data_IF_729032547574
#
_entry.id   IF_729032547574
#
_cell.length_a   1.000
_cell.length_b   1.000
_cell.length_c   1.000
_cell.angle_alpha   90.00
_cell.angle_beta   90.00
_cell.angle_gamma   90.00
#
_symmetry.space_group_name_H-M   'P 1'
#
loop_
_entity.id
_entity.type
_entity.pdbx_description
1 polymer ?
#
# COMPACT_ATOMS: atom_id res chain seq x y z
N UNK A 1 -18.20 -51.67 33.35
CA UNK A 1 -18.15 -49.95 33.50
C UNK A 1 -16.81 -49.37 34.21
N UNK A 2 -15.96 -49.28 33.31
CA UNK A 2 -14.78 -48.77 33.17
C UNK A 2 -13.94 -48.17 31.71
N UNK A 3 -13.82 -46.38 32.31
CA UNK A 3 -13.70 -45.71 30.98
C UNK A 3 -12.47 -46.28 30.75
N UNK A 4 -12.37 -46.40 28.69
CA UNK A 4 -11.10 -46.22 28.05
C UNK A 4 -10.65 -45.31 28.00
N UNK A 5 -9.48 -45.06 28.43
CA UNK A 5 -8.88 -43.70 28.74
C UNK A 5 -7.98 -44.27 27.19
N UNK A 6 -8.23 -43.01 26.50
CA UNK A 6 -7.79 -42.39 24.99
C UNK A 6 -6.22 -42.42 25.49
N UNK A 7 -5.29 -43.03 25.07
CA UNK A 7 -3.88 -43.27 24.70
C UNK A 7 -3.60 -42.48 24.14
N UNK A 8 -4.11 -40.71 23.96
CA UNK A 8 -2.94 -39.86 23.15
C UNK A 8 -1.77 -40.30 23.45
N UNK A 9 -0.94 -41.10 23.00
CA UNK A 9 0.63 -41.44 22.72
C UNK A 9 0.98 -39.56 22.72
N UNK A 10 1.71 -38.65 23.41
CA UNK A 10 2.41 -38.00 23.25
C UNK A 10 3.74 -38.54 22.72
N UNK A 11 3.77 -38.54 21.25
CA UNK A 11 5.06 -39.08 20.69
C UNK A 11 5.84 -37.75 21.04
N UNK A 12 6.62 -37.59 21.50
CA UNK A 12 7.84 -37.20 21.60
C UNK A 12 7.58 -35.56 20.90
N UNK A 13 7.89 -34.58 21.81
CA UNK A 13 8.37 -33.55 22.13
C UNK A 13 9.69 -33.41 21.44
N UNK A 14 10.34 -33.99 19.76
CA UNK A 14 10.82 -33.23 19.29
C UNK A 14 10.85 -32.18 19.10
N UNK A 15 11.78 -30.89 19.47
CA UNK A 15 11.51 -29.67 18.83
C UNK A 15 12.01 -29.86 17.29
N UNK A 16 10.73 -29.80 16.46
CA UNK A 16 10.38 -29.91 15.22
C UNK A 16 11.09 -28.67 14.75
N UNK A 17 12.07 -28.78 13.59
CA UNK A 17 13.01 -27.84 13.48
C UNK A 17 11.73 -26.56 13.11
N UNK A 18 12.19 -25.48 13.67
CA UNK A 18 10.92 -24.05 12.92
C UNK A 18 11.37 -23.46 11.42
N UNK A 19 10.31 -23.92 10.83
CA UNK A 19 9.91 -23.32 9.55
C UNK A 19 9.88 -21.70 9.58
N UNK A 20 10.78 -21.27 9.29
CA UNK A 20 10.67 -19.93 8.55
C UNK A 20 11.01 -19.90 7.00
N UNK A 21 9.59 -19.93 6.27
CA UNK A 21 9.32 -19.14 4.86
C UNK A 21 9.81 -18.36 4.05
N UNK A 22 9.94 -17.19 5.02
CA UNK A 22 10.31 -16.13 4.49
C UNK A 22 11.97 -15.97 4.42
N UNK A 23 12.86 -17.20 4.47
CA UNK A 23 14.23 -17.16 4.38
C UNK A 23 14.54 -18.64 3.63
N UNK A 24 13.72 -20.05 4.36
CA UNK A 24 14.00 -20.83 3.37
C UNK A 24 12.76 -22.15 3.91
N UNK A 25 12.28 -22.76 2.97
CA UNK A 25 11.90 -23.68 2.68
C UNK A 25 11.97 -25.24 3.17
N UNK A 26 13.26 -25.76 3.83
CA UNK A 26 14.01 -26.83 3.68
C UNK A 26 13.59 -27.50 4.88
N UNK A 27 12.83 -26.45 6.12
CA UNK A 27 12.54 -27.08 7.17
C UNK A 27 11.16 -27.22 7.07
N UNK A 28 10.49 -26.88 6.35
CA UNK A 28 8.85 -26.57 6.36
C UNK A 28 8.13 -27.96 5.69
N UNK A 29 7.66 -27.93 6.76
CA UNK A 29 6.27 -29.34 6.11
C UNK A 29 5.15 -28.39 5.13
N UNK A 30 4.92 -29.52 3.88
CA UNK A 30 4.87 -29.19 2.85
C UNK A 30 5.43 -27.78 1.64
N UNK A 31 6.74 -28.04 1.76
CA UNK A 31 7.76 -27.17 1.22
C UNK A 31 7.12 -27.32 -0.71
N UNK A 32 6.99 -28.52 -0.75
CA UNK A 32 6.52 -28.18 -2.89
C UNK A 32 5.05 -27.19 -2.50
N UNK A 33 4.35 -27.04 -1.76
CA UNK A 33 2.68 -26.04 -2.04
C UNK A 33 3.42 -25.26 -1.79
N UNK A 34 4.45 -24.70 -0.79
CA UNK A 34 4.47 -22.87 -0.31
C UNK A 34 5.59 -22.97 -1.61
N UNK A 35 6.74 -23.69 -1.92
CA UNK A 35 6.90 -22.92 -3.28
C UNK A 35 6.42 -22.41 -4.46
N UNK A 36 4.74 -23.75 -5.18
CA UNK A 36 4.24 -23.28 -5.88
C UNK A 36 3.37 -22.00 -5.65
N UNK A 37 2.79 -21.66 -4.19
CA UNK A 37 2.36 -20.73 -4.10
C UNK A 37 3.23 -19.58 -4.36
N UNK A 38 4.23 -19.78 -3.77
CA UNK A 38 5.96 -18.14 -3.96
C UNK A 38 5.71 -18.27 -5.29
N UNK A 39 6.09 -18.98 -6.47
CA UNK A 39 6.01 -18.85 -8.08
C UNK A 39 4.68 -18.04 -8.55
N UNK A 40 3.61 -18.87 -8.21
CA UNK A 40 2.46 -18.38 -8.33
C UNK A 40 2.19 -16.51 -8.45
N UNK A 41 2.71 -15.77 -6.74
CA UNK A 41 2.49 -15.24 -6.29
C UNK A 41 3.91 -13.92 -6.98
N UNK A 42 4.95 -14.34 -7.18
CA UNK A 42 6.21 -14.02 -8.07
C UNK A 42 5.58 -13.73 -9.40
N UNK A 43 4.80 -14.71 -10.59
CA UNK A 43 4.03 -14.04 -11.48
C UNK A 43 2.99 -12.87 -11.37
N UNK A 44 2.27 -13.07 -10.32
CA UNK A 44 1.45 -11.89 -10.13
C UNK A 44 2.05 -10.90 -9.67
N UNK A 45 3.22 -10.31 -9.01
CA UNK A 45 4.05 -8.84 -8.55
C UNK A 45 4.85 -8.64 -9.52
N UNK A 46 5.07 -9.68 -10.56
CA UNK A 46 5.61 -8.73 -11.58
C UNK A 46 4.57 -8.52 -12.39
N UNK A 47 3.68 -9.00 -13.09
CA UNK A 47 2.28 -8.58 -13.85
C UNK A 47 2.07 -7.20 -13.17
N UNK A 48 1.53 -7.18 -11.90
CA UNK A 48 1.40 -5.62 -11.33
C UNK A 48 2.61 -4.57 -11.66
N UNK A 49 3.88 -5.01 -11.71
CA UNK A 49 5.16 -4.58 -11.79
C UNK A 49 4.82 -3.48 -13.36
N UNK A 50 4.95 -4.71 -14.16
CA UNK A 50 4.62 -4.18 -15.13
C UNK A 50 3.48 -3.07 -15.70
N UNK A 51 2.58 -3.95 -15.36
CA UNK A 51 1.20 -2.82 -15.00
C UNK A 51 1.28 -1.42 -14.79
N UNK A 52 1.82 -1.54 -13.26
CA UNK A 52 2.15 0.21 -12.71
C UNK A 52 3.14 0.94 -14.12
N UNK A 53 4.56 -0.04 -14.14
CA UNK A 53 5.09 0.85 -15.34
C UNK A 53 4.90 1.36 -16.27
N UNK A 54 4.01 0.36 -17.22
CA UNK A 54 3.87 0.92 -18.39
C UNK A 54 2.17 2.27 -18.13
N UNK A 55 1.32 2.34 -17.17
CA UNK A 55 0.79 3.27 -16.72
C UNK A 55 1.85 4.91 -16.60
N UNK A 56 2.41 4.20 -16.02
CA UNK A 56 3.81 5.38 -15.53
C UNK A 56 4.40 5.72 -16.44
N UNK A 57 4.56 4.97 -17.59
CA UNK A 57 5.57 5.27 -19.00
C UNK A 57 4.31 5.96 -19.75
N UNK A 58 2.95 5.46 -19.84
CA UNK A 58 2.20 6.33 -20.94
C UNK A 58 1.53 7.46 -20.11
N UNK A 59 1.73 8.03 -18.76
CA UNK A 59 1.70 9.38 -18.27
C UNK A 59 3.12 10.20 -18.34
N UNK A 60 3.97 9.55 -18.39
CA UNK A 60 5.24 10.21 -18.22
C UNK A 60 5.85 10.99 -20.13
N UNK A 61 4.95 9.90 -21.11
CA UNK A 61 5.15 10.23 -22.64
C UNK A 61 3.60 11.12 -22.76
N UNK A 62 2.88 11.24 -22.19
CA UNK A 62 2.04 12.15 -22.94
C UNK A 62 2.02 13.61 -22.11
N UNK A 63 2.89 13.50 -21.20
CA UNK A 63 3.13 14.80 -20.41
C UNK A 63 4.86 15.50 -21.44
N UNK A 64 5.24 14.51 -21.80
CA UNK A 64 6.15 14.63 -22.83
C UNK A 64 5.90 15.28 -24.12
N UNK A 65 4.34 15.05 -25.21
CA UNK A 65 4.09 15.59 -25.74
C UNK A 65 3.72 17.14 -25.92
N UNK A 66 3.68 17.69 -24.78
CA UNK A 66 3.20 18.92 -24.50
C UNK A 66 4.84 19.82 -23.40
N UNK A 67 5.78 19.21 -23.29
CA UNK A 67 6.90 19.80 -22.71
C UNK A 67 7.83 18.61 -22.53
N UNK A 68 9.31 19.32 -23.63
CA UNK A 68 10.52 18.41 -23.38
C UNK A 68 10.89 18.21 -22.18
N UNK A 69 10.63 18.24 -20.92
CA UNK A 69 10.83 17.92 -19.78
C UNK A 69 10.49 16.35 -18.87
N UNK A 70 10.27 15.63 -20.07
CA UNK A 70 9.59 14.36 -19.37
C UNK A 70 10.04 13.61 -18.42
N UNK A 71 11.59 13.67 -17.77
CA UNK A 71 12.56 12.66 -17.22
C UNK A 71 13.08 13.10 -15.51
N UNK A 72 12.93 14.50 -15.56
CA UNK A 72 13.28 15.52 -14.49
C UNK A 72 12.27 14.74 -13.29
N UNK A 73 12.50 13.61 -12.33
CA UNK A 73 12.02 12.86 -11.29
C UNK A 73 11.23 14.48 -10.54
N UNK A 74 12.34 15.22 -10.02
CA UNK A 74 11.88 16.45 -9.29
C UNK A 74 10.70 17.25 -9.58
N UNK A 75 10.04 17.05 -10.86
CA UNK A 75 9.18 17.77 -11.31
C UNK A 75 7.81 17.20 -11.54
N UNK A 76 8.26 15.54 -11.41
CA UNK A 76 7.22 14.64 -11.23
C UNK A 76 5.59 14.91 -9.91
N UNK A 77 4.83 14.76 -10.33
CA UNK A 77 3.61 14.86 -9.51
C UNK A 77 3.53 13.70 -8.22
N UNK A 78 3.09 13.92 -7.53
CA UNK A 78 2.52 13.37 -6.32
C UNK A 78 2.17 11.63 -6.81
N UNK A 79 1.05 11.41 -7.96
CA UNK A 79 0.95 10.53 -8.73
C UNK A 79 1.89 9.81 -8.84
N UNK A 80 2.50 10.34 -9.74
CA UNK A 80 3.65 9.57 -10.88
C UNK A 80 4.54 9.04 -9.66
N UNK A 81 4.93 9.53 -8.49
CA UNK A 81 5.67 9.40 -7.67
C UNK A 81 5.52 8.12 -7.25
N UNK A 82 3.89 7.87 -6.36
CA UNK A 82 3.36 6.77 -6.00
C UNK A 82 3.41 5.34 -7.19
N UNK A 83 3.32 5.84 -8.27
CA UNK A 83 3.16 4.73 -9.28
C UNK A 83 4.28 4.24 -9.51
N UNK A 84 5.78 5.10 -9.34
CA UNK A 84 6.80 5.12 -9.44
C UNK A 84 7.51 4.00 -7.98
N UNK A 85 7.00 4.52 -7.16
CA UNK A 85 7.41 3.24 -5.66
C UNK A 85 6.13 1.99 -6.18
N UNK A 86 5.31 2.16 -6.32
CA UNK A 86 3.95 0.80 -6.44
C UNK A 86 5.18 -0.12 -7.31
N UNK A 87 5.70 0.15 -8.68
CA UNK A 87 6.67 -0.20 -9.46
C UNK A 87 7.88 -1.05 -8.67
N UNK A 88 8.89 -0.40 -8.16
CA UNK A 88 9.75 -0.62 -7.29
C UNK A 88 9.63 -1.59 -6.16
N UNK A 89 8.05 -1.71 -5.09
CA UNK A 89 7.47 -2.50 -4.04
C UNK A 89 7.21 -3.61 -4.85
N UNK A 90 6.67 -4.24 -5.99
CA UNK A 90 6.13 -4.97 -6.43
C UNK A 90 7.78 -5.98 -7.20
N UNK A 91 8.43 -5.05 -8.01
CA UNK A 91 9.65 -5.76 -8.21
C UNK A 91 10.07 -6.47 -6.91
N UNK A 92 10.86 -5.69 -5.97
CA UNK A 92 11.14 -6.11 -4.65
C UNK A 92 10.23 -7.44 -4.58
N UNK A 93 9.27 -7.60 -4.25
CA UNK A 93 8.44 -8.53 -3.44
C UNK A 93 8.52 -9.76 -4.36
N UNK A 94 8.48 -9.36 -5.85
CA UNK A 94 8.13 -10.62 -6.61
C UNK A 94 9.86 -11.45 -6.74
N UNK A 95 11.05 -10.79 -6.56
CA UNK A 95 12.56 -10.90 -6.02
C UNK A 95 12.48 -11.38 -4.93
N UNK A 96 12.15 -11.09 -3.60
CA UNK A 96 12.15 -12.14 -2.72
C UNK A 96 11.46 -13.17 -3.18
N UNK A 97 10.25 -13.12 -3.20
CA UNK A 97 9.35 -14.68 -3.44
C UNK A 97 10.00 -15.45 -4.58
N UNK A 98 10.73 -15.11 -5.87
CA UNK A 98 11.51 -15.72 -6.82
C UNK A 98 12.66 -16.25 -5.95
N UNK A 99 13.50 -15.68 -5.16
CA UNK A 99 14.77 -15.86 -4.96
C UNK A 99 14.64 -17.54 -3.53
N UNK A 100 13.54 -16.82 -2.92
CA UNK A 100 12.73 -18.10 -2.14
C UNK A 100 12.25 -19.37 -2.81
N UNK A 101 11.41 -19.45 -3.92
CA UNK A 101 10.71 -20.38 -4.39
C UNK A 101 11.84 -21.14 -5.67
N UNK A 102 12.76 -20.67 -5.61
CA UNK A 102 13.71 -21.29 -6.85
C UNK A 102 15.11 -21.50 -5.51
N UNK A 103 15.31 -21.27 -4.32
CA UNK A 103 16.05 -21.29 -3.44
C UNK A 103 17.38 -21.09 -3.70
N UNK A 104 17.37 -19.79 -4.42
CA UNK A 104 18.84 -18.98 -5.11
C UNK A 104 19.65 -18.66 -3.30
N UNK A 105 20.98 -18.61 -4.03
CA UNK A 105 21.79 -17.95 -2.39
C UNK A 105 21.75 -19.03 -1.52
N UNK A 106 21.31 -20.26 -1.47
CA UNK A 106 21.37 -21.16 -0.17
C UNK A 106 22.50 -21.07 1.26
N UNK A 107 23.63 -20.50 0.23
CA UNK A 107 24.80 -20.64 1.52
C UNK A 107 24.92 -19.03 1.80
N UNK A 108 24.08 -17.73 1.72
CA UNK A 108 23.97 -16.54 1.60
C UNK A 108 22.64 -15.93 2.58
N UNK A 109 22.11 -16.67 4.19
CA UNK A 109 21.16 -16.67 4.62
C UNK A 109 21.06 -15.05 4.72
N UNK A 110 21.97 -14.26 5.46
CA UNK A 110 22.35 -12.56 5.29
C UNK A 110 21.14 -12.56 4.44
N UNK A 111 21.74 -12.46 2.95
CA UNK A 111 21.30 -11.61 1.72
C UNK A 111 19.53 -12.49 1.48
N UNK A 112 19.55 -13.46 1.84
CA UNK A 112 17.96 -14.02 1.68
C UNK A 112 16.89 -12.99 2.64
N UNK A 113 17.68 -12.78 3.68
CA UNK A 113 16.88 -12.10 5.00
C UNK A 113 16.95 -10.96 4.50
N UNK A 114 17.74 -10.46 3.74
CA UNK A 114 17.90 -8.64 3.41
C UNK A 114 16.77 -8.73 2.97
N UNK A 115 16.79 -9.15 1.19
CA UNK A 115 15.52 -9.06 0.52
C UNK A 115 13.79 -9.48 0.72
N UNK A 116 14.39 -10.00 1.60
CA UNK A 116 12.91 -9.93 2.85
C UNK A 116 12.38 -8.49 3.56
N UNK A 117 13.35 -8.15 4.45
CA UNK A 117 13.02 -6.78 5.05
C UNK A 117 13.13 -5.61 3.87
N UNK A 118 13.84 -5.38 2.90
CA UNK A 118 14.11 -4.20 2.25
C UNK A 118 13.21 -4.30 1.20
N UNK A 119 12.65 -5.19 0.83
CA UNK A 119 11.30 -5.09 -0.01
C UNK A 119 10.29 -4.46 0.61
N UNK A 120 10.37 -4.12 2.27
CA UNK A 120 8.80 -3.41 3.02
C UNK A 120 9.43 -1.97 2.51
N UNK A 121 10.90 -1.46 2.27
CA UNK A 121 11.12 -0.13 2.35
C UNK A 121 10.27 0.87 1.28
N UNK A 122 10.04 0.31 -0.03
CA UNK A 122 9.45 1.18 -0.92
C UNK A 122 7.58 1.71 -0.60
N UNK A 123 7.16 0.51 0.13
CA UNK A 123 5.79 0.63 0.42
C UNK A 123 5.85 1.28 1.45
N UNK A 124 6.36 1.60 2.45
CA UNK A 124 6.81 2.80 3.38
C UNK A 124 7.08 4.14 2.82
N UNK A 125 8.05 4.20 1.63
CA UNK A 125 7.72 5.18 1.01
C UNK A 125 6.32 5.93 0.31
N UNK A 126 5.78 5.24 -0.20
CA UNK A 126 3.87 5.40 -0.70
C UNK A 126 3.40 5.72 0.06
N UNK A 127 3.28 5.60 1.49
CA UNK A 127 2.75 5.65 2.46
C UNK A 127 2.99 7.24 2.90
N UNK A 128 4.30 7.60 3.60
CA UNK A 128 4.90 8.71 3.77
C UNK A 128 4.91 9.74 2.24
N UNK A 129 5.17 9.45 1.20
CA UNK A 129 4.83 10.46 0.28
C UNK A 129 3.12 10.97 0.28
N UNK A 130 2.16 9.93 0.11
CA UNK A 130 0.83 10.26 0.91
C UNK A 130 0.12 11.01 1.39
N UNK A 131 0.83 10.64 2.55
CA UNK A 131 0.67 11.47 3.83
C UNK A 131 1.27 12.53 4.11
N UNK A 132 2.16 13.28 3.16
CA UNK A 132 2.53 14.03 3.06
C UNK A 132 1.76 15.38 2.42
N UNK A 133 1.13 14.95 0.97
CA UNK A 133 0.28 15.47 0.32
C UNK A 133 -1.06 15.54 0.81
N UNK A 134 -1.38 14.53 1.59
CA UNK A 134 -2.49 14.69 2.74
C UNK A 134 -2.48 16.10 3.96
N UNK A 135 -1.20 16.28 4.64
CA UNK A 135 -0.83 17.26 5.60
C UNK A 135 -0.82 18.39 4.25
N UNK A 136 -0.06 18.82 3.27
CA UNK A 136 -0.05 19.75 2.94
C UNK A 136 -1.50 20.08 1.77
N UNK A 137 -2.53 19.84 1.84
CA UNK A 137 -4.24 19.43 1.20
C UNK A 137 -4.51 20.31 2.19
N UNK A 138 -4.72 19.64 3.21
CA UNK A 138 -5.72 19.97 4.64
C UNK A 138 -5.49 21.74 4.57
N UNK A 139 -4.16 22.62 4.82
CA UNK A 139 -4.36 23.77 5.29
C UNK A 139 -5.43 24.54 4.01
N UNK A 140 -4.86 24.02 2.99
CA UNK A 140 -5.31 24.77 1.74
C UNK A 140 -6.73 24.83 1.64
N UNK A 141 -7.63 23.56 1.71
CA UNK A 141 -8.96 23.55 1.96
C UNK A 141 -9.54 24.17 2.83
N UNK A 142 -8.54 23.85 4.30
CA UNK A 142 -9.43 24.52 5.48
C UNK A 142 -9.38 26.14 5.28
N UNK A 143 -8.37 26.83 4.13
CA UNK A 143 -8.51 28.19 4.12
C UNK A 143 -9.61 28.96 3.10
N UNK A 144 -9.81 27.68 2.10
CA UNK A 144 -11.14 28.28 0.94
C UNK A 144 -12.02 28.27 2.12
N UNK A 145 -12.38 27.88 3.62
CA UNK A 145 -13.60 27.38 4.45
C UNK A 145 -13.97 28.33 5.78
N UNK A 146 -13.15 28.93 5.55
CA UNK A 146 -12.76 30.28 6.74
C UNK A 146 -13.62 31.20 6.92
N UNK A 147 -14.82 31.81 5.62
CA UNK A 147 -16.29 32.33 5.45
C UNK A 147 -17.07 31.42 6.96
N UNK A 148 -17.32 30.49 7.20
CA UNK A 148 -18.27 29.37 7.42
C UNK A 148 -17.93 29.24 9.25
N UNK A 149 -18.83 30.38 9.91
CA UNK A 149 -18.62 30.44 11.35
C UNK A 149 -19.28 29.24 12.48
N UNK A 150 -19.52 28.06 11.79
CA UNK A 150 -20.15 27.03 12.54
C UNK A 150 -19.51 25.98 12.01
N UNK A 151 -18.32 25.64 11.59
CA UNK A 151 -17.50 24.57 11.66
C UNK A 151 -16.76 23.90 12.77
N UNK A 152 -17.30 23.17 13.57
CA UNK A 152 -16.85 22.54 14.46
C UNK A 152 -15.31 21.70 14.35
N UNK A 153 -14.31 22.56 13.63
CA UNK A 153 -12.79 22.30 13.20
C UNK A 153 -12.24 22.09 14.65
N UNK A 154 -12.22 21.45 15.39
CA UNK A 154 -11.13 21.69 16.79
C UNK A 154 -9.89 21.65 16.09
N UNK A 155 -9.26 22.27 16.58
CA UNK A 155 -7.71 22.55 16.27
C UNK A 155 -6.97 21.15 15.64
N UNK A 156 -6.97 21.02 14.40
CA UNK A 156 -6.23 20.45 14.52
C UNK A 156 -4.73 20.05 14.10
N UNK A 157 -4.08 19.55 14.67
CA UNK A 157 -2.27 19.22 14.86
C UNK A 157 -2.37 19.22 13.33
N UNK A 158 -2.05 20.23 12.78
CA UNK A 158 -1.30 20.18 11.00
C UNK A 158 -0.03 20.59 11.26
N UNK A 159 1.11 19.77 11.15
CA UNK A 159 2.31 20.23 11.07
C UNK A 159 2.13 21.50 9.56
N UNK A 160 3.15 22.13 10.19
CA UNK A 160 3.63 23.79 8.83
C UNK A 160 4.11 22.54 7.60
N UNK A 161 4.37 23.28 6.81
CA UNK A 161 4.89 22.99 5.04
C UNK A 161 6.52 22.45 5.76
N UNK A 162 6.96 23.37 6.42
CA UNK A 162 8.80 22.65 6.73
C UNK A 162 8.68 21.77 7.73
N UNK A 163 7.68 21.48 8.75
CA UNK A 163 8.16 20.36 9.41
C UNK A 163 7.53 19.21 8.98
N UNK A 164 6.42 19.46 8.03
CA UNK A 164 5.56 17.93 7.31
C UNK A 164 7.16 17.41 6.77
N UNK A 165 7.92 18.18 6.07
CA UNK A 165 8.91 18.15 5.03
C UNK A 165 9.78 17.59 5.76
N UNK A 166 10.13 17.91 7.03
CA UNK A 166 11.38 17.36 7.69
C UNK A 166 10.96 15.89 8.10
N UNK A 167 9.94 15.76 9.42
CA UNK A 167 9.20 14.36 9.50
C UNK A 167 9.28 13.67 8.40
N UNK A 168 8.85 14.40 7.04
CA UNK A 168 8.92 12.96 6.33
C UNK A 168 10.29 12.18 5.85
N UNK A 169 11.46 12.75 5.62
CA UNK A 169 12.63 12.55 5.49
C UNK A 169 13.12 11.83 6.39
N UNK A 170 13.19 12.35 8.14
CA UNK A 170 13.42 11.65 8.84
C UNK A 170 12.36 10.40 9.23
N UNK A 171 11.45 9.97 9.03
CA UNK A 171 10.72 8.95 8.90
C UNK A 171 11.34 7.78 7.84
N UNK A 172 11.79 8.71 6.59
CA UNK A 172 12.15 7.63 5.19
C UNK A 172 13.51 7.35 5.97
N UNK A 173 14.62 7.84 6.35
CA UNK A 173 15.89 7.96 6.60
C UNK A 173 15.93 6.73 7.91
N UNK A 174 15.15 6.73 9.09
CA UNK A 174 15.05 6.15 10.16
C UNK A 174 14.40 4.73 9.71
N UNK A 175 13.22 4.45 8.51
CA UNK A 175 12.77 3.50 8.20
C UNK A 175 13.68 2.50 7.61
N UNK A 176 14.35 3.01 6.40
CA UNK A 176 15.44 2.50 5.66
C UNK A 176 16.64 2.29 6.69
N UNK A 177 17.05 3.45 7.66
CA UNK A 177 18.06 2.24 8.51
C UNK A 177 17.66 1.15 9.41
N UNK A 178 16.50 1.20 10.63
CA UNK A 178 15.73 0.50 10.83
C UNK A 178 15.52 -1.10 9.97
N UNK A 179 15.16 -1.07 8.98
CA UNK A 179 14.91 -1.65 8.41
C UNK A 179 16.10 -3.08 7.75
N UNK A 180 17.21 -1.84 7.32
CA UNK A 180 18.70 -2.37 6.80
C UNK A 180 19.38 -3.21 8.42
N UNK A 181 19.13 -2.52 9.02
CA UNK A 181 19.88 -2.84 10.44
C UNK A 181 19.24 -4.22 10.85
N UNK A 182 17.58 -4.42 11.13
CA UNK A 182 16.88 -5.92 11.44
C UNK A 182 17.08 -6.39 10.31
N UNK A 183 17.68 -6.52 9.28
CA UNK A 183 17.74 -7.45 8.42
C UNK A 183 19.67 -8.04 8.41
N UNK A 184 20.39 -7.44 8.62
CA UNK A 184 21.78 -7.59 9.16
C UNK A 184 21.71 -8.43 10.12
N UNK A 185 20.71 -7.97 11.08
CA UNK A 185 20.74 -8.70 12.65
C UNK A 185 20.26 -10.13 12.89
N UNK A 186 19.21 -10.33 11.87
CA UNK A 186 18.19 -11.45 11.71
C UNK A 186 19.32 -12.43 10.74
N UNK A 187 19.41 -11.74 9.87
CA UNK A 187 20.66 -12.57 9.18
C UNK A 187 21.61 -13.65 10.29
N UNK A 188 22.24 -12.64 10.77
CA UNK A 188 23.54 -12.93 12.26
C UNK A 188 22.87 -14.01 13.14
N UNK A 189 21.68 -13.89 13.35
CA UNK A 189 20.54 -14.61 14.49
C UNK A 189 20.72 -15.79 13.77
N UNK A 190 20.15 -16.19 12.66
CA UNK A 190 20.24 -17.66 12.03
C UNK A 190 21.14 -18.67 12.00
N UNK A 191 22.38 -17.83 11.64
CA UNK A 191 23.82 -18.11 11.42
C UNK A 191 24.08 -18.55 13.31
N UNK A 192 24.23 -17.43 13.90
CA UNK A 192 24.76 -17.92 15.34
C UNK A 192 23.72 -17.37 16.24
N UNK A 193 22.95 -18.63 16.76
CA UNK A 193 21.86 -18.19 17.61
C UNK A 193 21.74 -17.95 19.29
N UNK A 194 22.33 -16.57 18.67
CA UNK A 194 23.09 -15.92 20.01
C UNK A 194 21.63 -15.42 20.79
N UNK A 195 21.63 -14.95 22.05
CA UNK A 195 20.27 -14.50 22.30
C UNK A 195 19.90 -12.95 22.89
N UNK A 196 21.73 -12.35 22.52
CA UNK A 196 21.52 -11.44 22.35
C UNK A 196 21.21 -10.73 21.26
N UNK A 197 21.53 -11.64 19.67
CA UNK A 197 20.57 -11.08 18.61
C UNK A 197 19.57 -10.57 18.53
N UNK A 198 18.49 -12.33 19.10
CA UNK A 198 17.66 -12.25 19.00
C UNK A 198 16.64 -11.63 19.67
N UNK A 199 17.35 -10.56 20.66
CA UNK A 199 16.25 -9.64 21.75
C UNK A 199 16.38 -8.48 21.15
N UNK A 200 17.64 -8.04 20.23
CA UNK A 200 17.40 -6.84 19.38
C UNK A 200 16.81 -6.87 18.18
N UNK A 201 16.83 -8.09 17.48
CA UNK A 201 15.76 -8.10 16.33
C UNK A 201 14.53 -8.01 16.32
N UNK A 202 14.22 -8.39 17.82
CA UNK A 202 12.69 -8.05 18.36
C UNK A 202 12.70 -6.83 18.59
N UNK A 203 13.53 -6.07 19.23
CA UNK A 203 13.09 -4.71 19.86
C UNK A 203 13.28 -4.20 18.43
N UNK A 204 14.11 -4.26 17.53
CA UNK A 204 13.81 -3.82 15.98
C UNK A 204 12.59 -3.83 15.31
N UNK A 205 12.02 -4.73 15.38
CA UNK A 205 10.79 -5.26 14.68
C UNK A 205 9.44 -4.75 15.52
N UNK A 206 9.27 -4.60 16.90
CA UNK A 206 8.28 -3.94 17.70
C UNK A 206 8.33 -2.31 17.42
N UNK A 207 9.52 -2.34 17.24
CA UNK A 207 9.54 -0.39 16.73
C UNK A 207 9.01 0.08 15.28
N UNK A 208 9.25 -1.15 14.29
CA UNK A 208 9.02 -0.93 13.40
C UNK A 208 6.86 -1.23 13.34
N UNK A 209 6.69 -2.05 13.89
CA UNK A 209 5.76 -2.47 14.33
C UNK A 209 4.61 -1.40 14.66
N UNK A 210 5.06 -0.29 15.70
CA UNK A 210 4.58 0.69 16.28
C UNK A 210 4.66 2.04 15.12
N UNK A 211 5.57 2.18 14.47
CA UNK A 211 5.45 2.69 13.81
C UNK A 211 4.48 2.62 12.16
N UNK A 212 4.16 0.99 11.81
CA UNK A 212 3.27 0.91 11.06
C UNK A 212 2.02 1.13 11.68
N UNK A 213 1.67 0.87 13.22
CA UNK A 213 -0.06 1.42 13.75
C UNK A 213 0.11 2.55 13.58
N UNK A 214 0.99 3.47 14.00
CA UNK A 214 0.91 5.15 14.11
C UNK A 214 0.95 5.57 12.62
N UNK A 215 1.24 4.98 11.66
CA UNK A 215 1.03 5.15 9.87
C UNK A 215 0.03 5.22 9.57
N UNK A 216 -0.57 3.76 10.06
CA UNK A 216 -2.17 3.18 9.88
C UNK A 216 -3.18 4.13 10.70
N UNK A 217 -2.89 4.36 11.44
CA UNK A 217 -3.84 5.73 12.10
C UNK A 217 -3.61 6.62 12.07
N UNK A 218 -2.90 7.50 11.22
CA UNK A 218 -2.67 8.86 10.83
C UNK A 218 -3.43 8.95 9.16
N UNK A 219 -3.35 7.78 8.73
CA UNK A 219 -3.72 7.24 7.56
C UNK A 219 -5.20 7.61 7.37
N UNK A 220 -5.96 7.11 8.31
CA UNK A 220 -7.54 6.87 8.72
C UNK A 220 -8.06 8.00 9.05
N UNK A 221 -7.35 8.47 10.05
CA UNK A 221 -7.81 10.18 10.70
C UNK A 221 -7.47 11.32 9.99
N UNK A 222 -6.38 11.44 9.63
CA UNK A 222 -6.12 12.31 8.46
C UNK A 222 -7.01 11.87 7.23
N UNK A 223 -6.93 11.02 6.63
CA UNK A 223 -7.57 10.80 5.38
C UNK A 223 -9.30 10.93 5.39
N UNK A 224 -9.57 10.47 6.48
CA UNK A 224 -11.23 10.86 6.89
C UNK A 224 -11.35 12.25 7.01
N UNK A 225 -10.94 13.40 7.38
CA UNK A 225 -10.42 14.94 7.61
C UNK A 225 -10.29 15.42 6.20
N UNK A 226 -9.23 15.22 5.42
CA UNK A 226 -8.96 15.42 3.81
C UNK A 226 -10.23 15.06 2.66
N UNK A 227 -10.98 14.00 3.62
CA UNK A 227 -11.80 13.37 2.20
C UNK A 227 -13.64 14.69 2.83
N UNK A 228 -13.67 14.62 4.23
CA UNK A 228 -14.75 15.72 4.29
C UNK A 228 -14.46 17.07 4.08
N UNK A 229 -13.37 17.73 4.40
CA UNK A 229 -12.83 18.79 3.24
C UNK A 229 -12.94 19.06 2.07
N UNK A 230 -12.51 18.16 1.83
CA UNK A 230 -12.16 17.85 -0.12
C UNK A 230 -13.96 17.88 -0.67
N UNK A 231 -15.06 17.10 0.10
CA UNK A 231 -16.26 16.82 -0.15
C UNK A 231 -16.79 18.30 0.25
N UNK A 232 -16.36 18.96 1.46
CA UNK A 232 -17.08 20.03 1.38
C UNK A 232 -16.90 21.45 0.43
N UNK A 233 -15.14 21.28 -0.03
CA UNK A 233 -15.19 22.63 -0.91
C UNK A 233 -15.63 21.95 -2.19
N UNK A 234 -16.37 20.99 -2.82
CA UNK A 234 -17.06 20.58 -3.66
C UNK A 234 -18.51 21.21 -3.35
N UNK A 235 -19.00 20.65 -2.50
CA UNK A 235 -20.08 21.56 -2.20
C UNK A 235 -20.11 23.14 -1.84
N UNK A 236 -18.81 23.89 -2.05
CA UNK A 236 -19.03 25.15 -1.79
C UNK A 236 -18.30 25.52 -3.57
N UNK A 237 -17.98 24.93 -3.80
CA UNK A 237 -18.02 25.19 -5.62
C UNK A 237 -19.27 25.16 -6.66
N UNK A 238 -20.35 24.56 -5.99
CA UNK A 238 -21.99 24.63 -6.18
C UNK A 238 -21.98 23.32 -7.43
N UNK A 239 -21.18 22.36 -7.02
CA UNK A 239 -20.89 21.16 -7.37
C UNK A 239 -22.28 20.54 -7.01
N UNK A 240 -22.91 20.40 -6.01
CA UNK A 240 -24.37 19.86 -5.88
C UNK A 240 -25.18 20.72 -5.97
N UNK A 241 -25.40 22.10 -5.83
CA UNK A 241 -26.44 23.28 -6.67
C UNK A 241 -27.09 23.16 -7.99
N UNK A 242 -26.55 22.11 -8.65
CA UNK A 242 -27.23 22.06 -10.04
C UNK A 242 -28.20 21.10 -10.09
N UNK A 243 -27.85 20.08 -9.27
CA UNK A 243 -29.22 19.15 -8.70
C UNK A 243 -30.63 19.39 -8.96
N UNK A 244 -30.60 20.83 -8.86
CA UNK A 244 -31.73 21.75 -8.94
C UNK A 244 -32.29 22.70 -9.93
N UNK A 245 -31.10 22.47 -10.90
CA UNK A 245 -30.95 23.11 -12.12
C UNK A 245 -31.78 21.96 -13.21
N UNK A 246 -32.40 21.15 -13.44
CA UNK A 246 -33.03 20.21 -14.35
C UNK A 246 -33.89 21.02 -15.37
N UNK A 247 -34.11 22.08 -15.42
CA UNK A 247 -34.78 22.14 -16.08
C UNK A 247 -34.60 23.15 -17.51
N UNK A 248 -33.41 23.70 -17.31
CA UNK A 248 -32.95 24.68 -19.00
C UNK A 248 -31.67 23.95 -19.08
N UNK A 249 -31.49 23.78 -20.50
CA UNK A 249 -30.30 23.71 -21.36
C UNK A 249 -29.76 21.89 -21.40
N UNK A 250 -29.93 20.96 -22.17
CA UNK A 250 -29.08 19.94 -22.26
C UNK A 250 -28.31 19.18 -22.44
N UNK A 251 -27.12 20.26 -23.46
CA UNK A 251 -25.75 20.03 -23.65
C UNK A 251 -25.13 21.12 -22.30
N UNK A 252 -25.47 21.78 -21.59
CA UNK A 252 -24.21 22.32 -20.41
C UNK A 252 -24.53 21.37 -19.54
N UNK A 253 -25.77 20.76 -18.77
CA UNK A 253 -26.34 19.69 -18.26
C UNK A 253 -25.43 18.26 -18.11
N UNK A 254 -25.30 17.95 -19.41
CA UNK A 254 -24.46 16.68 -19.62
C UNK A 254 -23.25 17.24 -19.07
N UNK A 255 -22.28 18.20 -19.63
CA UNK A 255 -20.79 18.40 -19.24
C UNK A 255 -20.94 18.36 -17.55
N UNK A 256 -21.81 19.17 -17.14
CA UNK A 256 -21.51 19.72 -15.23
C UNK A 256 -22.23 18.33 -14.68
N UNK A 257 -22.98 17.65 -14.94
CA UNK A 257 -23.26 16.21 -14.47
C UNK A 257 -21.75 15.41 -14.74
N UNK A 258 -20.90 15.70 -15.88
CA UNK A 258 -19.63 14.66 -15.91
C UNK A 258 -18.70 15.31 -14.93
N UNK A 259 -18.07 16.17 -14.41
CA UNK A 259 -17.63 16.96 -13.74
C UNK A 259 -17.80 16.72 -12.02
N UNK A 260 -19.36 16.90 -11.73
CA UNK A 260 -19.67 16.36 -10.83
C UNK A 260 -19.55 14.73 -10.67
N UNK A 261 -19.51 14.02 -11.36
CA UNK A 261 -19.55 12.14 -11.37
C UNK A 261 -18.15 11.79 -11.40
N UNK A 262 -16.89 12.96 -12.16
CA UNK A 262 -15.33 12.82 -12.07
C UNK A 262 -15.07 13.16 -10.27
N UNK A 263 -15.88 14.34 -10.16
CA UNK A 263 -15.50 14.95 -8.59
C UNK A 263 -15.77 13.69 -7.77
N UNK A 264 -17.47 12.92 -7.60
CA UNK A 264 -16.93 12.42 -6.47
C UNK A 264 -16.82 10.96 -6.97
N UNK A 265 -15.90 10.53 -8.07
CA UNK A 265 -14.87 9.49 -8.33
C UNK A 265 -13.69 9.43 -7.29
N UNK A 266 -13.35 10.95 -7.48
CA UNK A 266 -12.08 11.48 -6.83
C UNK A 266 -11.79 11.03 -5.98
N UNK A 267 -13.20 11.92 -4.44
CA UNK A 267 -13.07 11.95 -3.79
C UNK A 267 -13.51 10.47 -3.02
N UNK A 268 -14.50 9.13 -3.53
CA UNK A 268 -14.26 8.01 -3.35
C UNK A 268 -12.88 7.21 -3.34
N UNK A 269 -12.33 7.67 -4.73
CA UNK A 269 -10.72 7.25 -4.44
C UNK A 269 -9.99 7.35 -3.57
N UNK A 270 -10.07 9.13 -3.02
CA UNK A 270 -9.21 8.88 -1.51
C UNK A 270 -9.65 8.08 -0.50
N UNK A 271 -10.96 8.15 -0.54
CA UNK A 271 -11.77 6.98 0.72
C UNK A 271 -11.29 5.66 0.58
N UNK A 272 -11.00 5.13 -0.45
CA UNK A 272 -10.63 3.63 -0.93
C UNK A 272 -9.34 3.76 -0.62
N UNK A 273 -8.28 4.53 -0.88
CA UNK A 273 -6.91 4.56 -0.49
C UNK A 273 -6.60 5.20 0.48
N UNK A 274 -7.46 5.62 1.86
CA UNK A 274 -7.29 5.80 2.86
C UNK A 274 -7.65 4.60 4.11
N UNK A 275 -8.59 4.25 3.38
CA UNK A 275 -9.22 2.81 4.05
C UNK A 275 -8.46 1.62 3.83
N UNK A 276 -8.18 1.83 2.67
CA UNK A 276 -7.26 0.44 2.17
C UNK A 276 -5.90 0.33 3.06
N UNK A 277 -4.81 1.47 2.98
CA UNK A 277 -3.55 1.42 3.04
C UNK A 277 -3.56 1.40 4.89
N UNK A 278 -4.59 2.50 5.36
CA UNK A 278 -5.10 2.36 6.78
C UNK A 278 -5.21 0.92 7.54
N UNK A 279 -5.81 0.20 7.10
CA UNK A 279 -6.40 -1.32 7.58
C UNK A 279 -5.39 -2.39 7.35
N UNK A 280 -4.87 -1.46 5.81
CA UNK A 280 -3.76 -3.04 5.69
C UNK A 280 -2.37 -2.50 6.79
N UNK A 281 -2.36 -1.76 7.04
CA UNK A 281 -0.94 -1.27 8.14
C UNK A 281 -1.49 -1.75 9.72
N UNK A 282 -2.44 -1.29 9.80
CA UNK A 282 -3.21 -1.88 11.04
C UNK A 282 -3.32 -3.46 11.31
N UNK A 283 -3.82 -3.72 10.88
CA UNK A 283 -3.91 -5.51 10.29
C UNK A 283 -3.11 -6.13 10.68
N UNK A 284 -1.65 -5.56 9.49
CA UNK A 284 -0.65 -6.60 9.54
C UNK A 284 0.29 -6.18 11.28
N UNK A 285 0.33 -5.07 11.23
CA UNK A 285 0.49 -4.68 12.70
C UNK A 285 -0.04 -5.55 13.45
N UNK A 286 -1.30 -6.05 13.56
CA UNK A 286 -2.19 -6.87 14.33
C UNK A 286 -1.72 -8.32 14.27
N UNK A 287 -1.32 -8.88 13.34
CA UNK A 287 -1.19 -10.16 12.97
C UNK A 287 0.25 -10.59 13.89
N UNK A 288 1.10 -9.58 13.55
CA UNK A 288 2.81 -9.44 14.35
C UNK A 288 3.04 -9.21 16.00
N UNK A 289 1.75 -8.40 16.50
CA UNK A 289 1.65 -8.72 17.86
C UNK A 289 0.75 -9.63 18.16
N UNK A 290 -0.08 -10.40 17.03
CA UNK A 290 -0.39 -11.79 18.06
C UNK A 290 0.58 -12.89 17.82
N UNK A 291 1.54 -12.72 16.92
CA UNK A 291 2.48 -13.89 16.82
C UNK A 291 3.79 -13.39 17.66
N UNK A 292 3.81 -12.15 18.28
CA UNK A 292 4.97 -12.36 19.36
C UNK A 292 4.66 -12.42 20.90
N UNK A 293 2.76 -12.34 21.01
CA UNK A 293 2.52 -12.45 22.27
C UNK A 293 2.39 -13.92 22.48
N UNK A 294 1.83 -14.62 21.24
CA UNK A 294 1.55 -16.35 21.38
C UNK A 294 2.97 -17.05 20.41
N UNK A 295 4.07 -16.50 20.53
CA UNK A 295 5.17 -17.25 20.26
C UNK A 295 5.60 -18.81 19.75
N UNK A 296 4.92 -19.05 21.26
CA UNK A 296 5.36 -20.16 21.71
C UNK A 296 4.45 -21.57 21.06
N UNK A 297 3.23 -20.80 21.27
CA UNK A 297 2.11 -21.72 20.75
C UNK A 297 1.45 -21.76 19.35
N UNK A 298 1.58 -20.13 18.88
CA UNK A 298 1.00 -20.33 17.49
C UNK A 298 2.29 -20.33 16.15
N UNK A 299 3.53 -20.45 16.67
CA UNK A 299 4.64 -20.81 15.73
C UNK A 299 4.44 -22.07 14.92
N UNK A 300 4.04 -23.49 16.38
CA UNK A 300 3.84 -24.74 16.24
C UNK A 300 2.64 -25.01 15.14
N UNK A 301 1.86 -24.16 14.88
CA UNK A 301 0.25 -24.38 14.35
C UNK A 301 0.82 -23.91 12.94
N UNK A 302 0.49 -24.65 12.49
CA UNK A 302 0.32 -24.79 10.74
C UNK A 302 -0.62 -23.81 10.42
N UNK A 303 -1.53 -23.77 10.78
CA UNK A 303 -2.99 -23.10 10.32
C UNK A 303 -3.10 -21.79 10.15
N UNK A 304 -2.13 -21.24 11.68
CA UNK A 304 -1.69 -19.94 11.78
C UNK A 304 -0.23 -19.71 10.73
N UNK A 305 0.51 -20.08 10.67
CA UNK A 305 1.43 -20.31 9.66
C UNK A 305 1.07 -20.16 8.24
N UNK A 306 0.10 -20.67 8.07
CA UNK A 306 -0.77 -20.92 6.56
C UNK A 306 -1.21 -19.59 6.18
N UNK A 307 -1.85 -18.96 7.08
CA UNK A 307 -2.57 -17.79 7.24
C UNK A 307 -1.61 -16.50 7.07
N UNK A 308 -0.69 -16.39 7.76
CA UNK A 308 0.28 -15.83 7.94
C UNK A 308 0.60 -15.41 6.55
N UNK A 309 1.53 -16.32 5.79
CA UNK A 309 1.93 -16.81 4.78
C UNK A 309 0.76 -15.81 3.39
N UNK A 310 -0.46 -16.76 3.68
CA UNK A 310 -1.29 -16.08 2.60
C UNK A 310 -1.49 -15.00 2.65
N UNK A 311 -1.65 -14.12 3.87
CA UNK A 311 -1.73 -12.96 3.96
C UNK A 311 -0.78 -12.00 3.62
N UNK A 312 0.22 -12.18 3.87
CA UNK A 312 1.65 -11.58 3.62
C UNK A 312 2.01 -11.57 2.09
N UNK A 313 1.78 -12.79 1.10
CA UNK A 313 2.28 -13.11 0.13
C UNK A 313 1.60 -12.42 -0.46
N UNK A 314 -0.34 -12.82 -1.11
CA UNK A 314 -1.59 -12.75 -1.51
C UNK A 314 -1.88 -11.30 -1.12
N UNK A 315 -2.04 -11.30 0.09
CA UNK A 315 -2.53 -9.43 0.76
C UNK A 315 -2.14 -8.72 -0.12
N UNK A 316 -0.92 -8.59 0.38
CA UNK A 316 -0.04 -7.52 -0.23
C UNK A 316 -0.06 -6.97 -2.41
N UNK A 317 0.13 -7.82 -3.22
CA UNK A 317 -0.16 -7.60 -3.97
C UNK A 317 -1.73 -7.55 -4.43
N UNK A 318 -2.87 -7.71 -3.70
CA UNK A 318 -3.96 -7.54 -4.37
C UNK A 318 -4.15 -6.15 -3.63
N UNK A 319 -4.15 -5.75 -2.39
CA UNK A 319 -3.49 -4.35 -1.87
C UNK A 319 -3.43 -3.40 -3.07
N UNK A 320 -2.59 -3.77 -3.75
CA UNK A 320 -1.43 -3.23 -4.61
C UNK A 320 -2.69 -3.06 -6.05
N UNK A 321 -2.80 -3.66 -6.72
CA UNK A 321 -3.52 -3.97 -7.76
C UNK A 321 -5.01 -3.35 -7.35
N UNK A 322 -5.90 -3.42 -6.23
CA UNK A 322 -7.04 -2.47 -5.93
C UNK A 322 -6.24 -0.96 -6.28
N UNK A 323 -5.50 -0.61 -5.31
CA UNK A 323 -4.82 0.78 -5.00
C UNK A 323 -4.27 1.19 -6.88
N UNK A 324 -4.09 0.41 -7.88
CA UNK A 324 -3.86 0.53 -9.31
C UNK A 324 -5.05 0.79 -9.86
N UNK A 325 -6.19 0.25 -9.81
CA UNK A 325 -7.07 0.28 -10.57
C UNK A 325 -8.17 1.51 -9.98
N UNK A 326 -7.69 1.68 -8.65
CA UNK A 326 -8.41 3.10 -8.38
C UNK A 326 -7.94 4.24 -8.90
N UNK A 327 -6.46 4.38 -9.44
CA UNK A 327 -5.86 5.02 -9.81
C UNK A 327 -6.39 5.10 -11.17
N UNK A 328 -5.92 4.18 -12.32
CA UNK A 328 -6.92 4.01 -13.26
C UNK A 328 -8.21 4.53 -13.57
N UNK A 329 -9.37 4.29 -12.95
CA UNK A 329 -10.50 4.45 -13.27
C UNK A 329 -10.98 5.80 -13.75
N UNK A 330 -10.35 6.57 -13.11
CA UNK A 330 -11.05 8.12 -13.43
C UNK A 330 -10.37 8.36 -15.05
N UNK A 331 -9.21 7.46 -15.09
CA UNK A 331 -8.98 7.86 -16.57
C UNK A 331 -9.47 7.61 -17.57
N UNK A 332 -9.63 6.14 -17.73
CA UNK A 332 -10.64 5.45 -18.26
C UNK A 332 -12.05 6.08 -19.09
N UNK A 333 -12.49 6.21 -18.20
CA UNK A 333 -13.83 7.04 -17.57
C UNK A 333 -14.09 8.40 -18.89
N UNK A 334 -12.55 9.31 -18.42
CA UNK A 334 -12.20 10.49 -19.29
C UNK A 334 -12.33 10.17 -20.74
N UNK A 335 -11.36 9.10 -21.23
CA UNK A 335 -10.93 8.55 -22.55
C UNK A 335 -12.34 8.39 -23.30
N UNK A 336 -13.03 7.09 -22.60
CA UNK A 336 -14.39 6.25 -23.85
C UNK A 336 -15.44 7.79 -23.53
N UNK A 337 -15.43 8.05 -23.35
CA UNK A 337 -16.52 9.87 -23.76
C UNK A 337 -15.43 10.81 -24.88
N UNK A 338 -14.43 11.19 -24.25
CA UNK A 338 -13.73 11.77 -26.00
C UNK A 338 -13.81 11.02 -27.22
N UNK A 339 -13.26 9.69 -27.07
CA UNK A 339 -13.82 8.56 -28.30
C UNK A 339 -15.36 9.07 -28.49
N UNK A 340 -16.45 8.92 -27.27
CA UNK A 340 -17.81 9.02 -27.92
C UNK A 340 -18.00 10.58 -28.27
N UNK A 341 -17.59 11.37 -27.60
CA UNK A 341 -17.75 12.81 -28.32
C UNK A 341 -16.93 12.94 -30.07
N UNK A 342 -15.94 12.24 -30.02
CA UNK A 342 -15.22 12.12 -31.48
C UNK A 342 -16.22 11.56 -32.56
N UNK A 343 -16.77 10.12 -31.96
CA UNK A 343 -17.76 9.63 -32.82
C UNK A 343 -18.79 10.33 -33.15
N UNK A 344 -19.86 10.98 -32.19
CA UNK A 344 -20.80 11.94 -32.35
C UNK A 344 -20.26 12.67 -33.26
N UNK A 345 -19.39 13.63 -33.44
CA UNK A 345 -18.94 14.62 -34.16
C UNK A 345 -18.73 14.43 -35.27
N UNK A 346 -17.94 13.18 -35.70
CA UNK A 346 -17.82 12.54 -37.40
C UNK A 346 -19.79 12.03 -37.67
N UNK A 347 -20.18 11.54 -37.07
CA UNK A 347 -21.42 11.28 -37.42
C UNK A 347 -22.27 12.57 -37.57
N UNK A 348 -22.41 13.48 -37.19
CA UNK A 348 -23.14 15.14 -36.92
C UNK A 348 -22.32 15.35 -38.19
N UNK A 349 -21.01 15.46 -39.05
CA UNK A 349 -20.30 16.12 -40.06
C UNK A 349 -20.46 15.41 -41.50
N UNK A 350 -21.85 14.06 -41.22
CA UNK A 350 -22.01 13.47 -42.77
C UNK A 350 -23.40 13.81 -43.40
N UNK A 351 -23.85 14.86 -42.83
CA UNK A 351 -25.29 15.55 -42.88
C UNK A 351 -25.44 17.24 -43.09
N UNK A 352 -24.47 17.13 -43.66
CA UNK A 352 -24.39 18.65 -44.39
C UNK A 352 -23.96 18.95 -46.13
#
# INVERSE_FOLDING_TARGET
>A
MEFNEFNHSFHSLRFSSFCDWRHNLRNCDDAPTLKTLLLIATIITFIISLLTLTILCWKLNYRSSTCNKSWKIYEWSSIELILFWITIYCLFRGLHTFTIALDLFTNHVILRASFYEISFIPGFYLVLIYLTNIFRLIPKLSFNQTSNRKSNIKTICIPKDKQSTIIFWFSCIFTTLSLTCSSIIRGYSIIYPKKSFFIITTLLDTINLIIRLFLGFCLIYYGRISVNLTNQSMILAGIDDIKDINNCDSNSNLNMNHTNILNKLHVHKMQIFNIICGITFIFYSFINIVQMIFFKDLIHNPYFEMFDFSTLIFGTPLFTLILVIAILLPNVLKKKRMLYYLFKKVNYGKIL
#
